data_IF_901809895807
#
_entry.id   IF_901809895807
#
_cell.length_a   1.000
_cell.length_b   1.000
_cell.length_c   1.000
_cell.angle_alpha   90.00
_cell.angle_beta   90.00
_cell.angle_gamma   90.00
#
_symmetry.space_group_name_H-M   'P 1'
#
loop_
_entity.id
_entity.type
_entity.pdbx_description
1 polymer ?
#
# COMPACT_ATOMS: atom_id res chain seq x y z
N UNK A 1 -65.61 -16.26 -15.37
CA UNK A 1 -64.20 -17.00 -15.46
C UNK A 1 -63.25 -15.55 -15.36
N UNK A 2 -62.43 -15.55 -14.47
CA UNK A 2 -61.28 -14.73 -14.17
C UNK A 2 -61.09 -13.12 -14.35
N UNK A 3 -60.86 -12.87 -13.03
CA UNK A 3 -60.42 -11.55 -11.74
C UNK A 3 -59.60 -12.04 -11.49
N UNK A 4 -58.33 -11.57 -10.77
CA UNK A 4 -57.61 -10.53 -11.48
C UNK A 4 -55.91 -10.89 -11.27
N UNK A 5 -54.91 -9.97 -11.50
CA UNK A 5 -53.72 -9.88 -11.01
C UNK A 5 -52.89 -9.08 -11.78
N UNK A 6 -52.82 -7.57 -12.04
CA UNK A 6 -51.63 -6.70 -12.18
C UNK A 6 -50.98 -6.99 -11.19
N UNK A 7 -49.73 -7.64 -11.88
CA UNK A 7 -48.03 -7.71 -11.53
C UNK A 7 -47.47 -6.39 -11.77
N UNK A 8 -47.37 -5.68 -10.74
CA UNK A 8 -46.79 -4.35 -10.27
C UNK A 8 -45.10 -5.02 -9.75
N UNK A 9 -44.30 -5.09 -10.65
CA UNK A 9 -42.63 -5.71 -10.53
C UNK A 9 -42.28 -4.08 -9.73
N UNK A 10 -41.93 -3.98 -8.51
CA UNK A 10 -41.31 -3.19 -8.39
C UNK A 10 -39.83 -3.81 -8.45
N UNK A 11 -39.27 -2.40 -9.70
CA UNK A 11 -37.70 -3.16 -9.31
C UNK A 11 -37.16 -2.29 -8.47
N UNK A 12 -36.80 -2.81 -7.24
CA UNK A 12 -35.67 -2.36 -6.69
C UNK A 12 -34.39 -2.27 -7.15
N UNK A 13 -33.75 -1.29 -7.84
CA UNK A 13 -32.57 -1.10 -8.16
C UNK A 13 -32.08 -0.47 -6.78
N UNK A 14 -31.15 -1.78 -6.13
CA UNK A 14 -30.05 -1.47 -5.09
C UNK A 14 -28.78 -0.91 -5.73
N UNK A 15 -28.62 0.65 -5.56
CA UNK A 15 -27.41 1.01 -5.60
C UNK A 15 -26.76 0.41 -4.93
N UNK A 16 -25.73 -0.52 -5.34
CA UNK A 16 -24.43 -1.38 -4.55
C UNK A 16 -23.38 -0.12 -4.45
N UNK A 17 -23.16 0.33 -3.48
CA UNK A 17 -22.32 1.52 -3.14
C UNK A 17 -20.92 1.15 -3.74
N UNK A 18 -19.86 2.40 -4.36
CA UNK A 18 -19.04 2.13 -4.79
C UNK A 18 -17.69 1.14 -4.51
N UNK A 19 -17.57 0.01 -4.36
CA UNK A 19 -16.41 -0.66 -3.52
C UNK A 19 -15.25 -0.06 -4.13
N UNK A 20 -14.89 1.27 -4.44
CA UNK A 20 -13.57 1.79 -4.94
C UNK A 20 -12.38 1.56 -4.00
N UNK A 21 -11.58 0.36 -4.17
CA UNK A 21 -10.28 0.28 -3.26
C UNK A 21 -9.37 -0.30 -4.47
N UNK A 22 -9.87 0.23 -5.70
CA UNK A 22 -8.32 0.08 -6.61
C UNK A 22 -7.21 1.26 -5.90
N UNK A 23 -6.60 0.99 -5.23
CA UNK A 23 -5.59 1.73 -4.83
C UNK A 23 -4.41 1.37 -6.39
N UNK A 24 -4.01 2.40 -7.07
CA UNK A 24 -2.76 2.71 -7.60
C UNK A 24 -1.26 2.46 -7.24
N UNK A 25 -0.75 1.16 -7.51
CA UNK A 25 0.77 0.89 -6.69
C UNK A 25 1.23 1.94 -6.57
N UNK A 26 1.64 2.84 -5.61
CA UNK A 26 2.64 3.30 -5.72
C UNK A 26 3.91 3.39 -6.04
N UNK A 27 4.40 2.50 -7.04
CA UNK A 27 5.75 2.21 -7.69
C UNK A 27 6.76 3.28 -7.60
N UNK A 28 7.76 3.21 -6.54
CA UNK A 28 8.54 4.15 -6.52
C UNK A 28 9.43 3.06 -7.77
N UNK A 29 10.26 3.86 -8.24
CA UNK A 29 11.00 2.78 -9.56
C UNK A 29 12.46 2.41 -8.40
N UNK A 30 13.09 1.79 -9.42
CA UNK A 30 14.96 1.33 -8.99
C UNK A 30 14.97 2.48 -8.57
N UNK A 31 16.43 2.27 -7.90
CA UNK A 31 17.49 3.04 -7.87
C UNK A 31 18.49 3.16 -8.73
N UNK A 32 19.14 4.08 -9.38
CA UNK A 32 20.33 4.10 -10.07
C UNK A 32 21.73 4.23 -9.11
N UNK A 33 21.66 4.26 -8.46
CA UNK A 33 23.19 3.80 -7.35
C UNK A 33 24.11 3.52 -7.95
N UNK A 34 25.29 3.86 -8.38
CA UNK A 34 26.05 2.92 -8.74
C UNK A 34 27.24 2.49 -8.12
N UNK A 35 27.38 1.21 -7.29
CA UNK A 35 28.50 0.84 -6.60
C UNK A 35 30.29 1.06 -6.81
N UNK A 36 30.91 1.99 -6.79
CA UNK A 36 32.46 2.21 -7.49
C UNK A 36 33.03 0.95 -6.72
N UNK A 37 33.92 0.51 -7.83
CA UNK A 37 34.40 -0.93 -7.50
C UNK A 37 35.69 -0.27 -6.85
N UNK A 38 35.83 -1.87 -5.93
CA UNK A 38 37.20 -1.17 -4.91
C UNK A 38 38.52 -1.15 -5.67
N UNK A 39 39.29 -0.15 -5.89
CA UNK A 39 40.60 -0.20 -6.89
C UNK A 39 41.87 -1.55 -5.96
N UNK A 40 41.33 -2.11 -5.26
CA UNK A 40 42.77 -3.06 -4.17
C UNK A 40 43.10 -2.27 -2.90
N UNK A 41 43.72 -3.10 -2.19
CA UNK A 41 44.26 -2.38 -1.04
C UNK A 41 46.23 -1.97 -1.44
N UNK A 42 46.43 -2.57 -2.66
CA UNK A 42 48.14 -1.98 -3.12
C UNK A 42 47.84 -0.82 -3.73
N UNK A 43 46.64 0.14 -3.78
CA UNK A 43 46.33 0.83 -4.82
C UNK A 43 47.06 2.60 -4.29
N UNK A 44 47.25 3.22 -5.19
CA UNK A 44 47.46 4.74 -4.69
C UNK A 44 46.96 5.41 -4.34
N UNK A 45 47.35 5.97 -3.09
CA UNK A 45 46.28 7.09 -1.96
C UNK A 45 45.42 7.62 -2.40
N UNK A 46 45.60 8.29 -3.33
CA UNK A 46 44.64 9.04 -4.38
C UNK A 46 43.44 8.73 -5.14
N UNK A 47 43.93 7.09 -5.37
CA UNK A 47 42.79 6.26 -5.78
C UNK A 47 41.80 5.72 -5.01
N UNK A 48 42.63 5.20 -3.15
CA UNK A 48 41.68 4.87 -2.36
C UNK A 48 40.81 6.40 -1.58
N UNK A 49 41.35 7.24 -1.88
CA UNK A 49 40.95 8.60 -1.36
C UNK A 49 39.35 9.05 -2.29
N UNK A 50 39.68 8.83 -3.52
CA UNK A 50 38.66 9.09 -4.07
C UNK A 50 38.04 8.68 -4.50
N UNK A 51 37.81 6.82 -4.10
CA UNK A 51 36.74 5.48 -4.41
C UNK A 51 36.47 5.69 -2.32
N UNK A 52 36.97 6.27 -1.26
CA UNK A 52 35.89 6.58 -0.81
C UNK A 52 35.12 7.74 -0.71
N UNK A 53 35.59 8.67 -1.77
CA UNK A 53 34.50 9.76 -1.60
C UNK A 53 32.99 8.95 -2.21
N UNK A 54 33.58 8.44 -3.09
CA UNK A 54 32.63 7.81 -4.62
C UNK A 54 31.72 7.05 -3.44
N UNK A 55 32.23 6.17 -2.57
CA UNK A 55 31.32 4.89 -2.04
C UNK A 55 30.58 5.44 -0.96
N UNK A 56 31.46 7.11 -0.79
CA UNK A 56 30.02 8.08 0.27
C UNK A 56 28.64 7.97 -0.41
N UNK A 57 29.26 8.47 -2.01
CA UNK A 57 28.24 9.43 -2.19
C UNK A 57 27.02 8.14 -2.74
N UNK A 58 27.52 7.00 -3.18
CA UNK A 58 27.29 5.52 -3.54
C UNK A 58 26.11 5.51 -2.12
N UNK A 59 26.66 4.94 -1.14
CA UNK A 59 25.85 4.70 0.29
C UNK A 59 24.81 6.10 0.33
N UNK A 60 24.74 7.49 0.39
CA UNK A 60 24.16 8.20 0.44
C UNK A 60 22.78 8.13 -0.79
N UNK A 61 23.06 7.79 -2.02
CA UNK A 61 21.98 7.62 -2.50
C UNK A 61 21.23 6.42 -2.76
N UNK A 62 21.55 5.82 -1.83
CA UNK A 62 21.15 4.13 -1.59
C UNK A 62 19.92 4.22 -0.14
N UNK A 63 20.73 5.21 0.38
CA UNK A 63 19.71 5.85 1.94
C UNK A 63 18.86 6.83 1.58
N UNK A 64 19.00 7.33 0.30
CA UNK A 64 17.50 8.30 -0.09
C UNK A 64 16.88 7.64 -0.84
N UNK A 65 16.71 6.50 -1.37
CA UNK A 65 16.23 5.78 -1.63
C UNK A 65 15.17 4.64 -1.03
N UNK A 66 15.86 4.10 -0.12
CA UNK A 66 15.30 3.79 1.29
C UNK A 66 14.66 3.76 1.61
N UNK A 67 14.74 5.73 1.59
CA UNK A 67 13.80 6.60 2.71
C UNK A 67 12.50 6.91 1.97
N UNK A 68 12.89 7.22 0.82
CA UNK A 68 11.32 7.45 -0.45
C UNK A 68 10.39 5.83 0.13
N UNK A 69 11.37 4.60 -0.34
CA UNK A 69 10.93 3.30 -0.30
C UNK A 69 9.81 3.20 1.33
N UNK A 70 10.43 3.58 2.44
CA UNK A 70 9.98 3.50 3.48
C UNK A 70 8.82 4.51 3.62
N UNK A 71 8.85 5.41 3.02
CA UNK A 71 7.88 7.08 2.99
C UNK A 71 6.34 5.95 2.85
N UNK A 72 6.83 5.01 1.17
CA UNK A 72 5.48 5.09 0.32
C UNK A 72 4.75 3.38 1.07
N UNK A 73 5.99 2.66 2.02
CA UNK A 73 5.11 1.90 2.63
C UNK A 73 4.36 2.08 3.46
N UNK A 74 5.28 3.35 4.58
CA UNK A 74 4.33 3.60 5.44
C UNK A 74 2.81 4.17 5.31
N UNK A 75 2.89 4.81 3.78
CA UNK A 75 1.65 5.19 3.89
C UNK A 75 0.62 4.18 3.18
N UNK A 76 0.99 3.21 3.13
CA UNK A 76 0.15 2.15 2.44
C UNK A 76 -0.28 1.58 3.73
N UNK A 77 1.01 0.94 4.20
CA UNK A 77 0.58 0.83 6.00
C UNK A 77 -0.80 1.25 6.25
N UNK A 78 -0.69 2.60 6.28
CA UNK A 78 -2.05 3.54 7.05
C UNK A 78 -3.24 3.45 6.49
N UNK A 79 -3.11 3.21 5.31
CA UNK A 79 -4.30 2.48 4.82
C UNK A 79 -4.80 1.66 4.48
N UNK A 80 -4.05 0.35 5.03
CA UNK A 80 -4.58 -0.96 5.69
C UNK A 80 -5.20 -0.80 6.48
N UNK A 81 -4.42 -0.34 7.76
CA UNK A 81 -4.94 0.19 9.10
C UNK A 81 -6.35 0.56 9.17
N UNK A 82 -6.44 1.47 8.31
CA UNK A 82 -8.01 2.06 8.32
C UNK A 82 -8.84 0.96 8.10
N UNK A 83 -8.57 0.27 7.00
CA UNK A 83 -9.85 -0.68 6.51
C UNK A 83 -9.88 -2.01 7.05
N UNK A 84 -8.41 -2.23 8.42
CA UNK A 84 -8.75 -3.14 9.16
C UNK A 84 -9.78 -2.57 10.01
N UNK A 85 -9.35 -1.83 10.79
CA UNK A 85 -10.32 -1.35 12.13
C UNK A 85 -11.99 -0.86 11.64
N UNK A 86 -12.21 -0.46 10.25
CA UNK A 86 -13.45 -0.57 9.55
C UNK A 86 -13.97 -2.07 9.40
N UNK A 87 -13.37 -2.94 9.03
CA UNK A 87 -13.53 -4.43 8.77
C UNK A 87 -13.95 -4.27 10.38
N UNK A 88 -13.06 -4.49 11.48
CA UNK A 88 -13.19 -4.53 12.66
C UNK A 88 -14.62 -4.34 13.20
N UNK A 89 -15.11 -3.16 12.96
CA UNK A 89 -15.76 -2.57 13.73
C UNK A 89 -17.22 -3.11 13.01
N UNK A 90 -17.54 -3.23 11.62
CA UNK A 90 -18.35 -3.64 10.61
C UNK A 90 -18.56 -5.06 11.60
N UNK A 91 -17.53 -6.19 11.81
CA UNK A 91 -17.53 -7.28 12.29
C UNK A 91 -18.43 -6.91 13.83
N UNK A 92 -17.90 -6.36 14.74
CA UNK A 92 -18.63 -5.68 16.07
C UNK A 92 -20.28 -5.72 15.65
N UNK A 93 -20.59 -4.53 15.31
CA UNK A 93 -21.86 -4.31 15.05
C UNK A 93 -22.75 -5.87 14.23
N UNK A 94 -22.18 -6.20 13.82
CA UNK A 94 -23.01 -7.44 13.10
C UNK A 94 -23.64 -8.62 14.10
N UNK A 95 -22.30 -8.88 15.11
CA UNK A 95 -22.08 -9.82 15.79
C UNK A 95 -23.04 -9.03 17.02
N UNK A 96 -23.01 -7.60 17.46
CA UNK A 96 -24.24 -7.09 18.53
C UNK A 96 -25.76 -7.49 17.90
N UNK A 97 -25.92 -6.93 16.82
CA UNK A 97 -26.53 -7.60 15.66
C UNK A 97 -27.29 -8.76 15.80
N UNK A 98 -26.79 -9.50 15.71
CA UNK A 98 -27.28 -10.83 15.27
C UNK A 98 -27.69 -11.21 17.14
N UNK A 99 -27.08 -11.06 17.93
CA UNK A 99 -27.52 -11.49 19.07
C UNK A 99 -28.53 -10.74 19.72
N UNK A 100 -29.19 -9.74 19.18
CA UNK A 100 -30.48 -9.24 19.39
C UNK A 100 -31.52 -9.86 19.13
N UNK A 101 -31.28 -11.07 17.58
CA UNK A 101 -32.65 -11.55 17.17
C UNK A 101 -32.40 -12.78 17.79
N UNK A 102 -31.17 -13.11 18.72
CA UNK A 102 -31.27 -14.33 19.08
C UNK A 102 -31.62 -14.73 20.07
N UNK A 103 -32.06 -13.74 21.07
CA UNK A 103 -33.07 -13.87 22.18
C UNK A 103 -34.54 -13.62 22.14
#
# INVERSE_FOLDING_TARGET
MIKPAVLLAAAFAFALPPNSHAQTPQTVPPHKCEKPEFPGRVSPQAKLQRWTSDFRAYLECVKAYVNERNAAIDAQSKAAKIAVDEFNAGVTEYNETVKTFAN
#
